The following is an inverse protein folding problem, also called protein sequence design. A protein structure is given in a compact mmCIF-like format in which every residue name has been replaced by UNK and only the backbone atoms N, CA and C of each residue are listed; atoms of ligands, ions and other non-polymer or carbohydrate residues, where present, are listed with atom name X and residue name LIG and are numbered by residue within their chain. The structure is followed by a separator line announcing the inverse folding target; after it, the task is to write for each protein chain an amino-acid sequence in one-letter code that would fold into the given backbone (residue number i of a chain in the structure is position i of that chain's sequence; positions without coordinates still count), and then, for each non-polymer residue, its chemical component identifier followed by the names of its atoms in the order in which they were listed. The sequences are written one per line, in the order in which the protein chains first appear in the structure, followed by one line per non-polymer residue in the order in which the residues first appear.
data_IF_058812925408
#
_entry.id   IF_058812925408
#
_cell.length_a   1.000
_cell.length_b   1.000
_cell.length_c   1.000
_cell.angle_alpha   90.00
_cell.angle_beta   90.00
_cell.angle_gamma   90.00
#
_symmetry.space_group_name_H-M   'P 1'
#
loop_
_entity.id
_entity.type
_entity.pdbx_description
1 polymer ?
#
# COMPACT_ATOMS: atom_id res chain seq x y z
N UNK A 1 -5.56 -6.76 -7.03
CA UNK A 1 -6.00 -6.07 -5.64
C UNK A 1 -7.62 -7.56 -5.68
N UNK A 2 -7.93 -7.57 -4.62
CA UNK A 2 -8.54 -8.70 -3.98
C UNK A 2 -9.67 -7.98 -4.02
N UNK A 3 -11.51 -8.88 -4.47
CA UNK A 3 -11.94 -7.93 -5.32
C UNK A 3 -13.16 -7.02 -3.76
N UNK A 4 -13.01 -7.47 -2.89
CA UNK A 4 -13.63 -7.57 -1.49
C UNK A 4 -13.01 -6.01 -0.74
N UNK A 5 -11.43 -6.17 -1.19
CA UNK A 5 -10.60 -5.06 -0.64
C UNK A 5 -11.03 -3.75 -1.38
N UNK A 6 -11.14 -4.08 -2.88
CA UNK A 6 -11.77 -3.04 -3.77
C UNK A 6 -12.62 -2.37 -3.84
N UNK A 7 -14.01 -3.21 -3.03
CA UNK A 7 -15.20 -2.59 -2.74
C UNK A 7 -14.70 -1.88 -1.69
N UNK A 8 -14.14 -2.15 -0.26
CA UNK A 8 -14.25 -1.49 1.00
C UNK A 8 -12.81 -0.14 0.83
N UNK A 9 -12.06 -0.49 0.08
CA UNK A 9 -11.22 0.38 0.13
C UNK A 9 -11.62 1.69 -0.99
N UNK A 10 -12.69 1.37 -1.72
CA UNK A 10 -13.70 2.16 -2.64
C UNK A 10 -14.36 3.32 -1.94
N UNK A 11 -14.90 2.44 -0.94
CA UNK A 11 -15.82 2.99 -0.36
C UNK A 11 -15.07 4.11 1.08
N UNK A 12 -13.62 3.71 1.44
CA UNK A 12 -13.09 4.54 2.60
C UNK A 12 -12.64 5.83 1.78
N UNK A 13 -11.68 5.43 0.34
CA UNK A 13 -11.80 6.75 -0.07
C UNK A 13 -12.55 7.88 -0.65
N UNK A 14 -13.97 7.40 -0.75
CA UNK A 14 -14.98 8.10 -0.80
C UNK A 14 -15.30 8.69 0.07
N UNK A 15 -15.36 8.21 1.49
CA UNK A 15 -15.65 8.80 2.24
C UNK A 15 -14.82 9.90 3.26
N UNK A 16 -13.34 9.93 2.46
CA UNK A 16 -12.45 11.04 2.85
C UNK A 16 -12.11 11.70 1.92
N UNK A 17 -13.09 12.21 0.36
CA UNK A 17 -12.71 13.12 -0.35
C UNK A 17 -12.47 14.67 0.14
N UNK A 18 -12.85 14.93 1.16
CA UNK A 18 -12.69 16.01 1.68
C UNK A 18 -11.96 16.14 2.40
N UNK A 19 -11.48 15.34 3.56
CA UNK A 19 -10.90 15.55 4.68
C UNK A 19 -9.07 15.10 3.72
N UNK A 20 -9.06 13.76 2.84
CA UNK A 20 -7.48 13.80 2.56
C UNK A 20 -7.75 13.77 0.85
N UNK A 21 -8.29 14.73 0.15
CA UNK A 21 -8.05 14.98 -1.05
C UNK A 21 -7.22 14.09 -2.37
N UNK A 22 -6.18 14.52 -1.71
CA UNK A 22 -5.09 13.88 -2.78
C UNK A 22 -4.89 12.64 -1.99
N UNK A 23 -4.95 12.09 -1.31
CA UNK A 23 -4.76 10.15 -0.91
C UNK A 23 -5.96 9.68 -1.34
N UNK A 24 -7.49 10.19 -1.25
CA UNK A 24 -8.49 9.85 -1.80
C UNK A 24 -8.18 9.34 -3.34
N UNK A 25 -7.67 10.78 -4.08
CA UNK A 25 -7.47 10.09 -5.53
C UNK A 25 -6.54 8.98 -5.86
N UNK A 26 -5.38 9.33 -4.97
CA UNK A 26 -4.30 8.40 -5.41
C UNK A 26 -4.97 6.79 -5.21
N UNK A 27 -5.34 6.81 -3.97
CA UNK A 27 -5.91 4.93 -3.87
C UNK A 27 -7.40 4.95 -5.31
N UNK A 28 -8.00 5.82 -4.94
CA UNK A 28 -9.03 5.60 -6.41
C UNK A 28 -8.29 4.96 -7.92
N UNK A 29 -7.30 5.71 -7.83
CA UNK A 29 -6.65 5.69 -9.30
C UNK A 29 -5.72 4.14 -9.35
N UNK A 30 -5.45 3.41 -8.49
CA UNK A 30 -4.58 2.54 -7.67
C UNK A 30 -5.96 1.59 -8.23
N UNK A 31 -7.36 1.80 -7.64
CA UNK A 31 -8.15 0.70 -7.49
C UNK A 31 -8.90 0.48 -9.16
N UNK A 32 -8.71 1.75 -9.82
CA UNK A 32 -8.77 1.76 -10.95
C UNK A 32 -8.06 0.85 -12.31
N UNK A 33 -6.75 1.17 -12.12
CA UNK A 33 -5.90 0.46 -12.84
C UNK A 33 -5.54 -1.08 -12.29
N UNK A 34 -6.00 -1.44 -11.05
CA UNK A 34 -5.53 -2.68 -10.43
C UNK A 34 -6.24 -3.98 -11.05
N UNK A 35 -5.61 -4.91 -11.48
CA UNK A 35 -6.44 -6.45 -11.93
C UNK A 35 -7.38 -6.60 -10.44
N UNK A 36 -8.61 -6.92 -10.56
CA UNK A 36 -9.54 -7.66 -9.85
C UNK A 36 -9.45 -9.20 -9.70
N UNK A 37 -8.91 -9.97 -8.28
CA UNK A 37 -9.23 -11.20 -8.23
C UNK A 37 -10.00 -11.41 -6.86
N UNK A 38 -10.11 -12.37 -6.88
CA UNK A 38 -10.96 -12.90 -5.66
C UNK A 38 -10.16 -13.33 -4.91
N UNK A 39 -10.09 -13.33 -3.28
CA UNK A 39 -9.31 -13.39 -2.40
C UNK A 39 -8.20 -15.08 -2.39
N UNK A 40 -8.82 -15.66 -2.91
CA UNK A 40 -7.71 -17.24 -2.83
C UNK A 40 -7.21 -17.57 -4.31
N UNK A 41 -7.50 -16.54 -5.30
CA UNK A 41 -6.64 -16.40 -6.27
C UNK A 41 -5.70 -15.45 -6.91
N UNK A 42 -5.47 -14.60 -5.89
CA UNK A 42 -4.33 -13.57 -5.77
C UNK A 42 -3.20 -14.16 -5.52
N UNK A 43 -2.38 -13.48 -6.60
CA UNK A 43 -1.00 -14.09 -6.86
C UNK A 43 -0.19 -13.84 -5.21
N UNK A 44 0.43 -14.57 -4.38
CA UNK A 44 1.20 -14.42 -2.82
C UNK A 44 2.35 -13.26 -3.27
N UNK A 45 2.58 -12.73 -4.08
CA UNK A 45 3.45 -11.63 -4.07
C UNK A 45 2.96 -10.24 -4.46
N UNK A 46 1.93 -9.94 -4.40
CA UNK A 46 1.11 -8.88 -4.41
C UNK A 46 0.42 -8.32 -3.49
N UNK A 47 0.80 -7.03 -2.84
CA UNK A 47 0.72 -6.35 -1.77
C UNK A 47 -1.12 -6.10 -1.84
N UNK A 48 -1.39 -7.17 -0.41
CA UNK A 48 -2.99 -6.86 -0.08
C UNK A 48 -3.40 -6.17 1.17
N UNK A 49 -4.19 -5.65 1.67
CA UNK A 49 -4.42 -4.96 2.94
C UNK A 49 -3.65 -6.21 4.30
N UNK A 50 -3.10 -5.75 4.93
CA UNK A 50 -2.97 -6.48 6.39
C UNK A 50 -1.19 -7.27 5.79
N UNK A 51 -0.70 -7.21 4.60
CA UNK A 51 0.81 -7.62 3.85
C UNK A 51 1.14 -6.42 4.65
N UNK A 52 2.59 -7.52 4.78
CA UNK A 52 3.74 -6.89 5.35
C UNK A 52 4.70 -7.37 4.41
N UNK A 53 5.21 -5.66 4.22
CA UNK A 53 6.17 -5.49 2.68
C UNK A 53 7.42 -5.05 3.32
N UNK A 54 8.60 -6.10 2.80
CA UNK A 54 10.05 -5.48 3.00
C UNK A 54 10.62 -5.00 1.62
N UNK A 55 11.47 -3.41 1.86
CA UNK A 55 11.37 -2.56 0.91
C UNK A 55 12.69 -2.25 1.43
N UNK A 56 13.95 -1.76 0.11
CA UNK A 56 15.20 -1.10 0.25
C UNK A 56 14.41 0.15 -0.74
N UNK A 57 15.45 1.37 0.19
CA UNK A 57 15.47 2.45 -0.34
C UNK A 57 16.59 2.58 -1.11
N UNK A 58 16.65 2.08 -2.26
CA UNK A 58 17.97 2.34 -3.39
C UNK A 58 18.75 4.01 -2.67
N UNK A 59 18.60 4.82 -2.33
CA UNK A 59 19.63 5.51 -2.35
C UNK A 59 20.59 5.35 -1.36
N UNK A 60 19.85 4.92 0.03
CA UNK A 60 20.44 5.02 1.07
C UNK A 60 20.74 3.66 1.13
N UNK A 61 20.24 2.55 0.73
CA UNK A 61 20.58 1.13 1.01
C UNK A 61 19.90 0.70 2.32
N UNK A 62 19.15 1.15 2.73
CA UNK A 62 18.46 1.17 4.12
C UNK A 62 16.81 -0.12 3.88
N UNK A 63 16.91 -1.13 4.73
CA UNK A 63 15.83 -1.57 4.32
C UNK A 63 14.71 -1.52 5.13
N UNK A 64 13.72 -1.57 5.18
CA UNK A 64 12.56 -1.24 6.43
C UNK A 64 11.53 -2.16 5.74
N UNK A 65 10.74 -2.43 6.81
CA UNK A 65 9.69 -3.56 6.58
C UNK A 65 8.39 -2.69 7.35
N UNK A 66 7.35 -2.72 6.69
CA UNK A 66 6.16 -1.89 6.91
C UNK A 66 5.26 -3.00 6.69
N UNK A 67 3.91 -2.89 7.58
CA UNK A 67 2.53 -3.73 7.22
C UNK A 67 1.27 -2.58 6.93
N UNK A 68 0.63 -2.79 5.64
CA UNK A 68 -0.30 -2.09 5.58
C UNK A 68 -1.52 -2.51 6.13
N UNK A 69 -2.06 -1.49 6.79
CA UNK A 69 -3.46 -1.63 7.68
C UNK A 69 -4.33 -0.32 6.99
N UNK A 70 -6.05 -0.59 7.75
CA UNK A 70 -6.57 -0.04 8.11
C UNK A 70 -6.17 1.17 8.69
N UNK A 71 -7.57 2.31 8.56
CA UNK A 71 -6.53 3.67 9.96
C UNK A 71 -6.87 3.15 11.37
N UNK A 72 -8.09 2.46 11.68
CA UNK A 72 -7.93 2.19 13.12
C UNK A 72 -7.03 1.20 13.37
N UNK A 73 -6.05 0.58 12.75
CA UNK A 73 -4.67 -0.07 13.20
C UNK A 73 -3.69 0.26 12.81
N UNK A 74 -3.53 1.96 12.42
CA UNK A 74 -2.73 2.44 12.57
C UNK A 74 -1.80 2.63 13.29
N UNK A 75 -0.38 2.41 13.27
CA UNK A 75 0.80 2.74 14.57
C UNK A 75 2.24 2.33 13.65
N UNK A 76 2.53 3.98 13.29
CA UNK A 76 3.85 3.77 12.97
C UNK A 76 5.09 2.75 14.04
N UNK A 77 4.51 3.70 14.83
CA UNK A 77 5.87 3.06 16.09
C UNK A 77 6.17 1.27 16.12
N UNK A 78 4.75 0.64 15.55
CA UNK A 78 4.67 -0.95 15.44
C UNK A 78 4.92 -1.27 14.04
N UNK A 79 5.29 -0.44 13.21
CA UNK A 79 5.24 -1.06 11.70
C UNK A 79 4.15 -1.08 10.85
N UNK A 80 3.10 -0.23 12.05
CA UNK A 80 1.66 -0.70 10.75
C UNK A 80 1.28 0.89 9.67
N UNK A 81 1.43 1.26 8.83
CA UNK A 81 1.11 2.09 7.87
C UNK A 81 -0.17 2.38 7.31
N UNK A 82 -1.26 3.33 7.62
CA UNK A 82 -2.39 3.46 7.31
C UNK A 82 -2.23 3.14 5.74
N UNK A 83 -3.33 3.07 4.88
CA UNK A 83 -4.11 2.55 3.54
C UNK A 83 -3.98 4.71 3.03
N UNK A 84 -4.71 5.25 4.13
CA UNK A 84 -4.99 6.05 4.06
C UNK A 84 -3.68 7.78 4.27
N UNK A 85 -2.72 7.16 3.72
CA UNK A 85 -0.96 7.81 3.53
C UNK A 85 -0.88 7.62 2.44
N UNK A 86 0.09 8.56 1.71
CA UNK A 86 0.52 8.45 0.93
C UNK A 86 1.47 7.33 -0.02
N UNK A 87 2.14 6.80 0.75
CA UNK A 87 2.75 5.29 0.60
C UNK A 87 1.97 4.17 0.84
N UNK A 88 1.02 4.64 1.79
CA UNK A 88 0.35 2.91 1.99
C UNK A 88 -0.60 2.97 0.50
N UNK A 89 -1.30 4.12 0.21
CA UNK A 89 -2.19 4.29 -1.04
C UNK A 89 -1.08 3.56 -2.32
N UNK A 90 0.15 4.16 -1.90
CA UNK A 90 1.05 3.76 -3.41
C UNK A 90 1.49 2.50 -3.27
N UNK A 91 1.55 1.54 -2.07
CA UNK A 91 2.09 0.24 -2.34
C UNK A 91 0.93 -0.73 -2.24
N UNK A 92 -0.57 -0.73 -2.10
CA UNK A 92 -1.74 -1.65 -2.42
C UNK A 92 -1.61 -2.26 -3.76
N UNK A 93 -1.69 -2.95 -4.28
CA UNK A 93 -1.71 -3.71 -5.24
C UNK A 93 -0.43 -3.78 -6.35
N UNK A 94 0.88 -3.29 -5.58
CA UNK A 94 2.25 -3.96 -6.14
C UNK A 94 2.69 -5.08 -6.11
N UNK A 95 3.73 -5.37 -6.39
CA UNK A 95 4.36 -6.47 -6.63
C UNK A 95 5.83 -6.32 -5.93
N UNK A 96 6.24 -8.23 -5.83
CA UNK A 96 7.95 -8.08 -5.70
C UNK A 96 8.73 -7.58 -6.59
N UNK A 97 9.58 -7.28 -6.50
CA UNK A 97 10.54 -6.60 -7.96
C UNK A 97 9.99 -5.27 -8.40
N UNK A 98 8.54 -4.74 -7.63
CA UNK A 98 8.54 -3.26 -8.37
C UNK A 98 9.33 -2.29 -7.58
N UNK A 99 9.29 -0.82 -8.06
CA UNK A 99 9.95 0.10 -7.63
C UNK A 99 9.08 1.05 -7.44
N UNK A 100 8.52 1.93 -6.33
CA UNK A 100 7.78 3.03 -6.57
C UNK A 100 9.38 4.17 -6.19
N UNK A 101 8.49 5.26 -6.29
CA UNK A 101 8.95 6.78 -6.27
C UNK A 101 8.48 7.59 -5.47
N UNK A 102 9.04 7.81 -4.17
CA UNK A 102 8.74 8.17 -3.07
C UNK A 102 9.10 9.75 -2.77
N UNK A 103 8.76 10.79 -3.01
CA UNK A 103 9.28 12.05 -2.37
C UNK A 103 9.36 11.93 -0.99
N UNK A 104 10.48 12.81 -0.30
CA UNK A 104 10.88 12.85 1.20
C UNK A 104 10.52 14.17 1.34
N UNK A 105 10.14 14.45 2.73
CA UNK A 105 9.70 16.23 3.54
C UNK A 105 11.07 17.15 2.24
N UNK A 106 11.71 17.03 2.19
CA UNK A 106 12.75 17.74 1.31
C UNK A 106 12.60 18.04 -0.18
N UNK A 107 11.76 17.11 -0.70
CA UNK A 107 11.35 17.14 -2.02
C UNK A 107 12.59 16.30 -3.15
N UNK A 108 13.49 15.43 -2.63
CA UNK A 108 14.36 14.62 -2.96
C UNK A 108 13.36 13.30 -3.23
N UNK A 109 13.62 12.80 -4.15
CA UNK A 109 12.47 11.45 -4.80
C UNK A 109 13.68 10.21 -4.39
N UNK A 110 12.96 9.07 -3.68
CA UNK A 110 13.77 8.05 -2.74
C UNK A 110 13.02 7.11 -3.84
N UNK A 111 13.51 6.23 -4.34
CA UNK A 111 13.07 5.17 -4.94
C UNK A 111 13.33 3.58 -3.71
N UNK A 112 12.00 3.00 -3.56
CA UNK A 112 11.58 1.60 -2.80
C UNK A 112 11.30 0.67 -3.94
N UNK A 113 12.23 -0.17 -3.07
CA UNK A 113 12.37 -1.36 -4.52
C UNK A 113 11.28 -2.29 -3.45
N UNK A 114 10.39 -2.90 -3.59
CA UNK A 114 9.67 -4.15 -3.10
C UNK A 114 10.45 -5.60 -3.02
N UNK A 115 11.21 -6.03 -1.90
CA UNK A 115 11.61 -6.62 -1.88
C UNK A 115 10.98 -8.31 -1.72
N UNK A 116 10.47 -8.20 -0.59
CA UNK A 116 9.50 -9.22 -0.10
C UNK A 116 8.32 -8.78 0.48
N UNK A 117 6.86 -9.57 -0.41
CA UNK A 117 5.53 -9.58 0.04
C UNK A 117 4.94 -10.55 0.99
N UNK A 118 4.18 -10.33 2.20
CA UNK A 118 3.80 -11.31 3.32
C UNK A 118 2.62 -11.08 3.19
N UNK A 119 1.56 -11.97 2.85
CA UNK A 119 0.39 -11.72 2.90
C UNK A 119 -0.26 -12.29 3.94
N UNK A 120 -1.00 -11.32 4.36
CA UNK A 120 -1.74 -12.01 5.74
C UNK A 120 -2.58 -13.23 5.56
N UNK A 121 -2.54 -14.24 6.41
CA UNK A 121 -3.43 -15.32 6.52
C UNK A 121 -4.96 -15.29 6.42
N UNK A 122 -5.73 -16.02 5.77
CA UNK A 122 -7.08 -15.62 5.67
C UNK A 122 -7.65 -16.17 7.02
N UNK A 123 -7.82 -15.38 8.19
CA UNK A 123 -8.26 -16.44 9.06
C UNK A 123 -9.77 -17.25 8.64
#
# INVERSE_FOLDING_TARGET
MIDTEADALTDLAIAKEDDLPQVSEMLLNEIARATIHKAERIPSDVVTMRSTVEFVDENSGAARTLQLVYPRDADISAGRISILTPVGAGLIGLREGQTIRWPDRDGQDHNLSIVRVTQAEAA
#
